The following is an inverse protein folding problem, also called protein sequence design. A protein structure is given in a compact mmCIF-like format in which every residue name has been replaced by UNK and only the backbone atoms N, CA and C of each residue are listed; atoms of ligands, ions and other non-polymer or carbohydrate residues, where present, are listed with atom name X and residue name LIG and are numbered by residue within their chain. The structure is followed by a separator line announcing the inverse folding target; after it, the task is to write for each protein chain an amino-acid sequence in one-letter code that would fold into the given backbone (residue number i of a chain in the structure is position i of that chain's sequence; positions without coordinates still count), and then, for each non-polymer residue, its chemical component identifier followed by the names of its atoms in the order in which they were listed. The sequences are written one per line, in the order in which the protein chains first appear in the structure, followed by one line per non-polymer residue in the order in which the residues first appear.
data_IF_267480544452
#
_entry.id   IF_267480544452
#
_cell.length_a   1.000
_cell.length_b   1.000
_cell.length_c   1.000
_cell.angle_alpha   90.00
_cell.angle_beta   90.00
_cell.angle_gamma   90.00
#
_symmetry.space_group_name_H-M   'P 1'
#
loop_
_entity.id
_entity.type
_entity.pdbx_description
1 polymer ?
#
# COMPACT_ATOMS: atom_id res chain seq x y z
N UNK A 1 9.33 -17.30 14.64
CA UNK A 1 10.15 -18.29 14.07
C UNK A 1 9.28 -19.02 13.13
N UNK A 2 7.83 -18.63 12.65
CA UNK A 2 7.63 -18.94 11.24
C UNK A 2 8.13 -18.57 10.06
N UNK A 3 8.48 -16.97 10.51
CA UNK A 3 9.11 -16.66 9.29
C UNK A 3 10.63 -17.03 8.50
N UNK A 4 11.13 -17.86 9.61
CA UNK A 4 12.58 -18.25 9.32
C UNK A 4 12.16 -19.59 8.45
N UNK A 5 11.45 -20.70 9.00
CA UNK A 5 10.36 -21.47 7.97
C UNK A 5 9.63 -21.39 6.86
N UNK A 6 8.53 -20.37 6.52
CA UNK A 6 8.09 -20.00 5.53
C UNK A 6 9.95 -19.56 4.13
N UNK A 7 10.46 -18.18 4.85
CA UNK A 7 11.50 -17.92 4.35
C UNK A 7 12.24 -18.91 3.61
N UNK A 8 13.08 -20.16 4.59
CA UNK A 8 13.95 -21.03 4.19
C UNK A 8 12.95 -21.92 3.00
N UNK A 9 11.84 -22.03 3.20
CA UNK A 9 11.07 -23.27 2.32
C UNK A 9 10.88 -22.21 0.62
N UNK A 10 10.83 -21.01 0.81
CA UNK A 10 10.60 -20.41 -0.33
C UNK A 10 11.67 -20.57 -0.71
N UNK A 11 13.62 -20.30 -0.07
CA UNK A 11 14.28 -19.98 -0.48
C UNK A 11 14.57 -21.35 -1.47
N UNK A 12 14.49 -22.53 -0.82
CA UNK A 12 14.49 -23.92 -1.48
C UNK A 12 13.83 -23.93 -2.78
N UNK A 13 12.27 -23.04 -2.66
CA UNK A 13 11.66 -23.91 -3.39
C UNK A 13 11.95 -23.14 -5.03
N UNK A 14 12.18 -21.60 -4.50
CA UNK A 14 12.72 -21.24 -5.42
C UNK A 14 13.64 -20.57 -6.33
N UNK A 15 14.55 -20.90 -5.15
CA UNK A 15 16.26 -20.59 -5.99
C UNK A 15 16.59 -19.11 -5.10
N UNK A 16 17.99 -19.06 -5.09
CA UNK A 16 18.66 -17.41 -4.58
C UNK A 16 18.27 -16.52 -5.43
N UNK A 17 18.19 -16.74 -6.61
CA UNK A 17 18.26 -16.19 -8.48
C UNK A 17 16.73 -15.45 -8.25
N UNK A 18 15.83 -16.50 -8.41
CA UNK A 18 14.50 -15.56 -7.91
C UNK A 18 14.13 -14.25 -8.04
N UNK A 19 13.51 -13.66 -8.61
CA UNK A 19 13.03 -12.47 -9.19
C UNK A 19 11.58 -12.18 -9.56
N UNK A 20 11.22 -11.26 -8.53
CA UNK A 20 9.46 -10.97 -8.44
C UNK A 20 10.10 -9.84 -10.12
N UNK A 21 8.29 -10.19 -11.03
CA UNK A 21 8.26 -9.43 -11.65
C UNK A 21 7.20 -8.68 -12.08
N UNK A 22 7.01 -7.32 -12.36
CA UNK A 22 6.12 -6.66 -12.62
C UNK A 22 6.12 -6.31 -14.12
N UNK A 23 4.66 -6.61 -14.85
CA UNK A 23 5.04 -6.67 -16.29
C UNK A 23 3.91 -5.54 -16.58
N UNK A 24 4.26 -4.39 -17.31
CA UNK A 24 3.50 -3.77 -17.95
C UNK A 24 3.22 -4.31 -19.35
N UNK A 25 1.40 -4.63 -19.49
CA UNK A 25 0.89 -4.64 -20.65
C UNK A 25 -0.27 -3.44 -21.33
N UNK A 26 -0.78 -3.69 -22.55
CA UNK A 26 -1.51 -2.79 -23.43
C UNK A 26 -2.58 -3.13 -24.02
N UNK A 27 -3.80 -2.89 -24.12
CA UNK A 27 -4.67 -3.31 -25.64
C UNK A 27 -4.63 -2.20 -26.35
N UNK A 28 -5.25 -2.68 -27.45
CA UNK A 28 -5.77 -1.56 -28.55
C UNK A 28 -4.66 -1.32 -28.98
N UNK A 29 -4.62 0.31 -30.27
CA UNK A 29 -4.15 1.03 -31.07
C UNK A 29 -2.62 1.87 -30.44
N UNK A 30 -1.92 2.16 -31.14
CA UNK A 30 -1.27 3.57 -30.57
C UNK A 30 -0.76 4.37 -32.66
N UNK A 31 -1.91 5.31 -31.96
CA UNK A 31 -1.64 5.78 -32.85
C UNK A 31 -1.10 7.62 -32.61
N UNK A 32 0.11 7.85 -33.37
CA UNK A 32 0.90 9.00 -33.14
C UNK A 32 1.32 9.19 -31.94
N UNK A 33 1.66 7.76 -31.41
CA UNK A 33 2.17 8.39 -29.58
C UNK A 33 1.14 8.05 -28.58
N UNK A 34 -0.49 8.01 -28.79
CA UNK A 34 -1.31 7.93 -28.10
C UNK A 34 -1.79 6.56 -28.22
N UNK A 35 -1.92 5.69 -27.24
CA UNK A 35 -2.53 4.16 -26.56
C UNK A 35 -4.00 4.66 -26.89
N UNK A 36 -4.28 4.28 -27.80
CA UNK A 36 -6.49 4.09 -27.74
C UNK A 36 -7.05 2.63 -27.29
N UNK A 37 -6.37 2.55 -25.85
CA UNK A 37 -7.18 1.56 -25.05
C UNK A 37 -6.78 1.91 -23.60
N UNK A 38 -6.13 0.32 -23.10
CA UNK A 38 -6.04 0.36 -21.61
C UNK A 38 -4.44 -0.33 -21.14
N UNK A 39 -4.13 0.89 -20.75
CA UNK A 39 -2.56 0.17 -19.81
C UNK A 39 -2.55 -0.63 -18.56
N UNK A 40 -2.31 -2.04 -18.39
CA UNK A 40 -2.17 -2.90 -17.28
C UNK A 40 -1.15 -3.13 -16.87
N UNK A 41 -1.02 -2.83 -15.81
CA UNK A 41 0.35 -2.76 -14.78
C UNK A 41 -0.12 -4.18 -13.74
N UNK A 42 0.71 -5.65 -14.34
CA UNK A 42 0.46 -6.55 -13.74
C UNK A 42 1.26 -7.26 -12.57
N UNK A 43 1.21 -7.35 -11.69
CA UNK A 43 1.81 -7.03 -10.09
C UNK A 43 2.10 -9.28 -10.60
N UNK A 44 3.65 -8.64 -9.67
CA UNK A 44 4.08 -10.53 -9.65
C UNK A 44 4.22 -10.84 -8.18
N UNK A 45 3.94 -10.07 -7.18
CA UNK A 45 4.10 -10.33 -5.66
C UNK A 45 5.34 -9.45 -4.88
N UNK A 46 5.67 -8.16 -5.89
CA UNK A 46 6.69 -7.79 -5.65
C UNK A 46 6.92 -6.83 -4.60
N UNK A 47 7.32 -7.39 -3.05
CA UNK A 47 7.13 -6.22 -2.24
C UNK A 47 7.78 -5.07 -2.38
N UNK A 48 8.85 -4.37 -2.76
CA UNK A 48 9.58 -3.80 -2.76
C UNK A 48 9.46 -2.35 -3.53
N UNK A 49 8.20 -2.13 -3.98
CA UNK A 49 8.09 -0.98 -4.85
C UNK A 49 7.39 0.09 -3.74
N UNK A 50 8.09 0.67 -3.55
CA UNK A 50 7.98 2.22 -2.77
C UNK A 50 8.12 1.79 -1.00
N UNK A 51 8.51 0.53 -0.87
CA UNK A 51 9.43 -0.02 0.14
C UNK A 51 10.15 1.07 0.69
N UNK A 52 10.21 1.38 1.83
CA UNK A 52 11.48 1.87 2.67
C UNK A 52 12.93 0.94 3.10
N UNK A 53 12.74 -0.29 3.08
CA UNK A 53 14.12 -0.96 2.96
C UNK A 53 14.84 -0.47 2.24
N UNK A 54 16.18 -0.85 2.73
CA UNK A 54 17.52 -0.25 1.36
C UNK A 54 17.39 -1.04 0.73
N UNK A 55 17.15 -1.81 0.17
CA UNK A 55 17.59 -2.84 -1.16
C UNK A 55 16.03 -2.35 -2.18
N UNK A 56 14.91 -1.35 -1.66
CA UNK A 56 14.20 -1.14 -3.04
C UNK A 56 14.52 0.14 -3.26
N UNK A 57 14.44 0.15 -4.54
CA UNK A 57 13.89 1.30 -5.36
C UNK A 57 13.09 2.38 -4.75
N UNK A 58 13.58 3.68 -5.08
CA UNK A 58 12.83 4.74 -4.58
C UNK A 58 11.79 4.56 -5.88
N UNK A 59 10.64 4.62 -5.58
CA UNK A 59 8.89 4.61 -6.23
C UNK A 59 9.09 5.62 -7.59
N UNK A 60 9.76 6.65 -7.32
CA UNK A 60 10.10 7.87 -8.46
C UNK A 60 10.71 7.16 -9.68
N UNK A 61 11.84 6.42 -9.31
CA UNK A 61 13.06 5.69 -10.02
C UNK A 61 12.16 4.48 -10.67
N UNK A 62 11.51 3.48 -10.04
CA UNK A 62 10.46 2.85 -10.62
C UNK A 62 9.73 3.42 -11.56
N UNK A 63 8.65 4.33 -11.58
CA UNK A 63 7.99 5.22 -11.91
C UNK A 63 8.61 5.65 -13.34
N UNK A 64 9.75 5.97 -13.44
CA UNK A 64 10.60 6.23 -14.34
C UNK A 64 10.99 5.67 -15.49
N UNK A 65 11.36 4.14 -14.76
CA UNK A 65 11.55 2.91 -15.77
C UNK A 65 10.68 3.19 -16.07
N UNK A 66 9.22 2.73 -15.82
CA UNK A 66 7.92 2.80 -16.43
C UNK A 66 7.84 3.44 -17.41
N UNK A 67 7.95 5.03 -17.46
CA UNK A 67 7.65 5.82 -18.35
C UNK A 67 8.77 5.64 -19.77
N UNK A 68 9.60 5.15 -19.17
CA UNK A 68 10.60 4.93 -20.02
C UNK A 68 10.53 3.78 -20.68
N UNK A 69 9.77 2.79 -20.66
CA UNK A 69 9.41 1.62 -21.21
C UNK A 69 8.12 1.82 -22.08
N UNK A 70 7.27 2.71 -21.87
CA UNK A 70 6.37 3.45 -22.72
C UNK A 70 6.58 4.03 -23.81
N UNK A 71 7.61 4.87 -23.30
CA UNK A 71 8.37 5.80 -24.53
C UNK A 71 9.14 5.05 -25.27
N UNK A 72 9.67 3.99 -25.24
CA UNK A 72 10.64 3.07 -25.84
C UNK A 72 9.32 2.22 -26.87
N UNK A 73 7.90 1.88 -26.22
CA UNK A 73 6.82 1.36 -27.39
C UNK A 73 6.02 2.58 -28.01
N UNK A 74 6.53 3.74 -27.97
CA UNK A 74 5.93 4.53 -28.89
C UNK A 74 4.80 5.14 -28.23
N UNK A 75 4.03 5.16 -27.09
CA UNK A 75 3.34 5.47 -25.65
C UNK A 75 3.95 6.71 -25.49
N UNK A 76 3.06 7.66 -25.32
CA UNK A 76 3.72 9.52 -24.89
C UNK A 76 2.11 9.60 -23.93
N UNK A 77 1.23 9.38 -24.95
CA UNK A 77 -0.01 9.29 -24.05
C UNK A 77 -1.17 7.88 -24.47
N UNK A 78 -2.27 8.31 -23.08
CA UNK A 78 -3.12 7.00 -22.98
C UNK A 78 -4.38 7.72 -23.06
N UNK A 79 -4.86 7.14 -24.09
CA UNK A 79 -6.74 7.61 -24.10
C UNK A 79 -7.22 6.17 -23.67
N UNK A 80 -7.98 6.08 -22.50
CA UNK A 80 -8.53 4.79 -21.53
C UNK A 80 -7.89 4.44 -20.32
N UNK A 81 -7.62 3.76 -19.62
CA UNK A 81 -7.44 3.59 -18.51
C UNK A 81 -6.24 2.93 -17.86
N UNK A 82 -5.40 3.20 -16.88
CA UNK A 82 -4.47 2.47 -15.94
C UNK A 82 -5.31 1.41 -15.29
N UNK A 83 -4.81 0.55 -15.35
CA UNK A 83 -5.45 -0.82 -14.42
C UNK A 83 -4.58 -1.21 -13.76
N UNK A 84 -4.33 -1.50 -12.64
CA UNK A 84 -3.65 -2.56 -12.11
C UNK A 84 -4.16 -3.79 -11.94
N UNK A 85 -3.29 -4.62 -11.93
CA UNK A 85 -3.87 -6.09 -11.94
C UNK A 85 -3.13 -6.91 -10.64
N UNK A 86 -4.11 -7.25 -9.38
CA UNK A 86 -3.74 -7.78 -8.42
C UNK A 86 -3.94 -9.62 -8.57
N UNK A 87 -4.27 -9.85 -9.53
CA UNK A 87 -4.82 -11.34 -9.75
C UNK A 87 -4.25 -12.54 -9.80
N UNK A 88 -3.22 -12.27 -9.37
CA UNK A 88 -1.58 -12.73 -9.70
C UNK A 88 -1.22 -14.33 -8.44
N UNK A 89 -2.08 -13.70 -7.21
CA UNK A 89 -2.16 -14.22 -6.04
C UNK A 89 -3.54 -14.57 -5.78
N UNK A 90 -4.18 -15.80 -5.82
CA UNK A 90 -5.74 -16.28 -5.19
C UNK A 90 -5.98 -16.31 -3.89
N UNK A 91 -7.26 -16.03 -3.79
CA UNK A 91 -7.86 -15.80 -2.13
C UNK A 91 -7.94 -14.45 -1.75
N UNK A 92 -7.83 -14.11 -0.24
CA UNK A 92 -8.08 -13.22 0.14
C UNK A 92 -6.50 -12.72 0.75
N UNK A 93 -6.46 -11.39 0.71
CA UNK A 93 -5.21 -10.91 1.03
C UNK A 93 -4.81 -10.89 2.63
N UNK A 94 -5.84 -10.77 3.33
CA UNK A 94 -6.11 -10.85 4.47
C UNK A 94 -6.01 -12.34 4.78
N UNK A 95 -5.54 -12.86 6.23
CA UNK A 95 -5.56 -14.51 7.04
C UNK A 95 -7.03 -14.52 7.44
N UNK A 96 -7.39 -15.36 7.39
CA UNK A 96 -9.08 -15.70 7.91
C UNK A 96 -8.65 -15.34 9.54
N UNK A 97 -7.31 -15.93 10.14
CA UNK A 97 -7.53 -16.15 11.55
C UNK A 97 -7.08 -14.55 11.96
N UNK A 98 -7.10 -13.20 10.87
CA UNK A 98 -6.45 -11.99 12.35
C UNK A 98 -7.82 -11.61 12.79
N UNK A 99 -7.21 -11.02 14.24
CA UNK A 99 -8.22 -10.47 14.52
C UNK A 99 -8.32 -8.93 14.07
N UNK A 100 -9.40 -8.40 13.72
CA UNK A 100 -10.24 -7.28 13.53
C UNK A 100 -9.08 -5.81 13.90
N UNK A 101 -8.86 -6.30 14.94
CA UNK A 101 -8.20 -5.31 15.34
C UNK A 101 -6.67 -4.85 15.10
N UNK A 102 -6.27 -5.99 14.35
CA UNK A 102 -4.73 -6.24 13.94
C UNK A 102 -4.65 -5.63 12.71
N UNK A 103 -5.85 -5.91 11.62
CA UNK A 103 -6.05 -5.28 10.34
C UNK A 103 -5.70 -3.99 9.93
N UNK A 104 -5.55 -3.52 10.63
CA UNK A 104 -5.11 -1.92 10.70
C UNK A 104 -3.84 -1.23 10.80
N UNK A 105 -2.72 -2.66 11.19
CA UNK A 105 -1.64 -2.65 12.14
C UNK A 105 -0.49 -2.28 10.64
N UNK A 106 0.75 -1.99 10.85
CA UNK A 106 1.96 -2.55 9.99
C UNK A 106 2.08 -4.03 10.05
N UNK A 107 1.62 -4.40 10.77
CA UNK A 107 1.91 -6.47 10.85
C UNK A 107 0.60 -6.81 10.50
N UNK A 108 -0.54 -6.66 10.15
CA UNK A 108 -1.62 -6.58 9.17
C UNK A 108 -1.95 -6.41 8.14
N UNK A 109 -0.85 -6.01 7.44
CA UNK A 109 -1.35 -5.63 6.18
C UNK A 109 -1.47 -6.67 5.17
N UNK A 110 -2.72 -7.14 4.54
CA UNK A 110 -2.58 -7.82 3.45
C UNK A 110 -1.72 -8.02 2.58
N UNK A 111 -1.63 -9.11 2.11
CA UNK A 111 -0.48 -8.92 0.39
C UNK A 111 -1.56 -9.76 -0.84
N UNK A 112 -0.83 -8.91 -1.72
CA UNK A 112 -1.42 -8.44 -2.97
C UNK A 112 0.26 -8.85 -3.42
N UNK A 113 -0.65 -9.33 -4.94
CA UNK A 113 0.34 -9.19 -6.16
C UNK A 113 0.55 -8.43 -7.04
N UNK A 114 0.03 -6.96 -6.73
CA UNK A 114 0.39 -5.72 -6.85
C UNK A 114 0.54 -4.74 -6.02
N UNK A 115 1.48 -4.53 -5.01
CA UNK A 115 1.59 -3.78 -3.94
C UNK A 115 2.74 -2.16 -4.17
N UNK A 116 2.15 -1.58 -3.65
CA UNK A 116 3.21 -0.41 -3.19
C UNK A 116 2.79 0.13 -1.75
N UNK A 117 4.06 0.54 -1.25
CA UNK A 117 4.50 1.05 -0.02
C UNK A 117 4.00 -0.25 1.09
N UNK A 118 4.22 -1.14 0.86
CA UNK A 118 3.76 -2.21 1.70
C UNK A 118 2.92 -2.44 2.04
N UNK A 119 1.62 -1.93 1.13
CA UNK A 119 0.14 -1.86 1.49
C UNK A 119 -0.31 -0.94 2.89
N UNK A 120 0.75 0.13 3.00
CA UNK A 120 1.05 0.98 4.64
C UNK A 120 0.49 2.24 3.91
N UNK A 121 -0.03 2.74 5.08
CA UNK A 121 -0.32 4.46 4.60
C UNK A 121 0.21 5.23 6.09
N UNK A 122 1.22 6.12 6.08
CA UNK A 122 1.10 6.66 7.22
C UNK A 122 0.39 7.86 7.32
N UNK A 123 -0.05 8.25 8.65
CA UNK A 123 -1.10 9.22 8.95
C UNK A 123 -0.15 9.75 10.27
N UNK A 124 0.11 10.79 9.98
CA UNK A 124 0.77 11.58 11.37
C UNK A 124 -0.59 13.00 11.90
N UNK A 125 -0.23 12.37 13.33
CA UNK A 125 -1.63 12.41 14.26
C UNK A 125 -0.85 13.89 15.29
N UNK A 126 -1.25 14.97 15.35
CA UNK A 126 -0.58 15.71 16.78
C UNK A 126 -1.83 15.60 17.64
N UNK A 127 -1.61 16.18 19.42
CA UNK A 127 -2.98 16.04 20.09
C UNK A 127 -3.21 17.38 20.11
N UNK A 128 -4.12 17.96 20.71
CA UNK A 128 -4.77 18.87 20.69
C UNK A 128 -4.24 19.75 22.24
N UNK A 129 -5.01 20.74 22.92
CA UNK A 129 -4.29 21.43 23.63
C UNK A 129 -4.41 20.85 24.88
N UNK A 130 -5.65 20.29 25.27
CA UNK A 130 -6.24 19.95 26.77
C UNK A 130 -6.74 18.40 26.28
N UNK A 131 -6.67 17.00 27.30
CA UNK A 131 -7.92 16.44 27.01
C UNK A 131 -9.37 16.23 26.65
N UNK A 132 -9.26 15.75 25.83
CA UNK A 132 -11.19 15.67 24.92
C UNK A 132 -11.28 16.78 24.09
N UNK A 133 -10.00 17.37 23.31
CA UNK A 133 -9.57 18.18 22.04
C UNK A 133 -9.77 17.28 20.77
N UNK A 134 -10.14 17.98 19.69
CA UNK A 134 -10.22 17.39 18.60
C UNK A 134 -7.96 16.60 18.30
N UNK A 135 -8.08 16.10 18.03
CA UNK A 135 -6.47 15.37 17.41
C UNK A 135 -6.40 16.37 16.01
N UNK A 136 -5.17 16.77 15.72
CA UNK A 136 -4.65 17.44 14.30
C UNK A 136 -4.04 16.13 13.12
N UNK A 137 -5.04 15.92 12.61
CA UNK A 137 -4.54 14.68 11.82
C UNK A 137 -4.05 15.32 10.26
N UNK A 138 -2.99 15.17 9.86
CA UNK A 138 -2.29 15.35 8.64
C UNK A 138 -2.96 14.69 7.74
N UNK A 139 -2.59 15.08 6.41
CA UNK A 139 -2.94 14.04 5.07
C UNK A 139 -1.68 13.04 5.58
N UNK A 140 -2.33 12.14 4.77
CA UNK A 140 -1.90 10.61 4.24
C UNK A 140 -0.59 10.60 3.51
N UNK A 141 0.15 10.01 3.82
CA UNK A 141 1.47 9.44 2.89
C UNK A 141 1.39 7.88 2.65
N UNK A 142 0.85 6.97 1.36
CA UNK A 142 0.93 8.25 0.34
C UNK A 142 -0.60 8.31 0.39
N UNK A 143 -1.09 9.62 -0.59
CA UNK A 143 -2.24 10.23 -0.50
C UNK A 143 -3.12 8.97 -1.55
N UNK A 144 -4.12 8.64 -0.76
CA UNK A 144 -5.52 7.58 -1.36
C UNK A 144 -6.73 8.46 -1.31
N UNK A 145 -6.89 9.06 -2.41
CA UNK A 145 -8.29 9.91 -2.49
C UNK A 145 -9.35 9.23 -2.08
N UNK A 146 -9.27 7.84 -2.71
CA UNK A 146 -10.26 6.86 -2.80
C UNK A 146 -10.85 6.31 -1.49
N UNK A 147 -9.83 6.77 -0.66
CA UNK A 147 -10.32 5.94 0.90
C UNK A 147 -11.10 7.23 1.54
N UNK A 148 -11.87 6.95 2.44
CA UNK A 148 -13.11 7.63 3.50
C UNK A 148 -12.26 6.94 5.05
N UNK A 149 -12.29 8.08 5.44
CA UNK A 149 -11.64 8.45 6.70
C UNK A 149 -12.68 8.88 8.37
N UNK A 150 -12.69 7.97 8.55
CA UNK A 150 -14.22 8.79 10.53
C UNK A 150 -12.68 8.52 11.53
N UNK A 151 -13.23 9.51 11.99
CA UNK A 151 -12.41 10.30 12.97
C UNK A 151 -13.08 9.94 14.69
N UNK A 152 -12.93 9.29 15.19
CA UNK A 152 -13.26 8.88 16.78
C UNK A 152 -12.41 8.58 17.78
N UNK A 153 -11.83 9.90 17.50
CA UNK A 153 -10.59 10.04 18.70
C UNK A 153 -10.47 11.46 18.81
N UNK A 154 -9.39 11.52 20.12
CA UNK A 154 -9.84 12.18 20.51
C UNK A 154 -7.94 12.67 21.72
N UNK A 155 -7.98 13.77 22.12
CA UNK A 155 -6.55 13.95 23.10
C UNK A 155 -6.45 13.30 24.26
N UNK A 156 -5.62 12.56 24.66
CA UNK A 156 -5.73 11.71 25.85
C UNK A 156 -5.51 12.42 27.21
N UNK A 157 -5.06 11.69 28.12
CA UNK A 157 -4.75 12.78 29.43
C UNK A 157 -2.80 12.16 29.21
N UNK A 158 -2.48 13.21 30.36
CA UNK A 158 -0.55 13.05 29.79
C UNK A 158 -0.53 12.07 30.29
N UNK A 159 0.56 11.19 29.70
CA UNK A 159 1.43 9.96 29.93
C UNK A 159 0.45 8.71 29.54
N UNK A 160 -0.83 8.78 28.75
CA UNK A 160 -1.18 7.57 28.68
C UNK A 160 -0.75 7.16 27.13
N UNK A 161 -0.03 7.93 26.75
CA UNK A 161 0.51 8.14 25.05
C UNK A 161 -0.34 7.38 24.07
N UNK A 162 0.37 6.58 23.11
CA UNK A 162 -0.62 6.57 21.75
C UNK A 162 -1.49 4.90 21.86
N UNK A 163 -2.95 5.10 22.06
CA UNK A 163 -3.91 4.44 22.47
C UNK A 163 -4.92 4.65 21.19
N UNK A 164 -4.72 4.59 19.86
CA UNK A 164 -5.21 4.53 18.93
C UNK A 164 -5.16 3.12 18.24
N UNK A 165 -5.92 3.14 17.69
CA UNK A 165 -6.60 1.65 16.78
C UNK A 165 -7.01 2.43 15.30
N UNK A 166 -6.75 1.25 14.48
CA UNK A 166 -7.35 2.23 12.92
C UNK A 166 -7.99 0.99 12.80
N UNK A 167 -9.03 0.53 12.02
CA UNK A 167 -9.75 -0.17 11.66
C UNK A 167 -10.31 -0.22 10.15
N UNK A 168 -9.50 -1.13 9.07
CA UNK A 168 -9.72 -1.07 8.06
C UNK A 168 -9.81 -2.41 7.48
N UNK A 169 -10.03 -2.91 6.33
CA UNK A 169 -10.08 -4.02 5.54
C UNK A 169 -9.87 -3.86 3.78
N UNK A 170 -9.25 -5.09 3.03
CA UNK A 170 -9.12 -4.95 1.69
C UNK A 170 -10.71 -4.53 1.02
N UNK A 171 -11.91 -5.24 2.23
CA UNK A 171 -12.91 -5.35 1.17
C UNK A 171 -13.87 -4.15 0.99
N UNK A 172 -12.80 -2.41 1.41
CA UNK A 172 -13.97 -1.65 1.43
C UNK A 172 -13.16 -0.43 1.85
N UNK A 173 -13.09 0.71 1.04
CA UNK A 173 -11.81 1.71 1.33
C UNK A 173 -12.33 2.55 1.91
N UNK A 174 -12.73 1.88 2.63
CA UNK A 174 -12.74 2.98 4.41
C UNK A 174 -11.86 2.40 5.73
N UNK A 175 -11.56 3.36 6.48
CA UNK A 175 -10.79 3.05 7.56
C UNK A 175 -11.79 3.92 8.87
N UNK A 176 -11.18 3.66 10.20
CA UNK A 176 -11.83 4.20 11.31
C UNK A 176 -10.79 4.43 12.37
N UNK A 177 -10.32 5.41 12.96
CA UNK A 177 -9.47 5.67 13.38
C UNK A 177 -10.11 6.21 15.08
N UNK A 178 -9.89 4.98 16.10
CA UNK A 178 -10.94 5.25 17.39
C UNK A 178 -9.57 5.45 18.39
N UNK A 179 -10.25 6.00 19.64
CA UNK A 179 -8.99 5.78 20.96
C UNK A 179 -8.89 7.21 20.90
N UNK A 180 -7.91 7.30 21.67
CA UNK A 180 -7.00 8.38 22.43
C UNK A 180 -5.27 8.50 22.44
N UNK A 181 -5.00 9.65 21.87
CA UNK A 181 -3.90 10.55 21.99
C UNK A 181 -2.96 11.16 23.12
N UNK A 182 -2.23 10.76 23.67
CA UNK A 182 -2.07 11.49 25.14
C UNK A 182 -1.21 12.76 24.39
N UNK A 183 -1.75 14.28 25.68
CA UNK A 183 -1.57 15.60 25.42
C UNK A 183 0.05 15.82 25.49
N UNK A 184 1.05 14.79 25.62
CA UNK A 184 2.63 15.13 25.50
C UNK A 184 2.93 13.92 24.59
N UNK A 185 2.55 13.88 23.64
CA UNK A 185 2.54 13.16 22.60
C UNK A 185 3.67 13.91 21.30
#
# INVERSE_FOLDING_TARGET
NMKLISTGAALHALGGDYRYKTTIGYDGNIIEGVLIGDLYIIGGGDPTIGSKDSIASPLEQTFSQWKSILDKNGIRKIDGYIIGDGRYFEGMEEEGSWLWEDMGTYYGTGSSALMFYENMQSISIAPGTAPGNRLDIAPHNPNAPWMTFSYNCTTGEKGTGDQLYLYTSSLAPIAEIRGTFGVDK
#
